data_IF_135205157403
#
_entry.id   IF_135205157403
#
_cell.length_a   1.000
_cell.length_b   1.000
_cell.length_c   1.000
_cell.angle_alpha   90.00
_cell.angle_beta   90.00
_cell.angle_gamma   90.00
#
_symmetry.space_group_name_H-M   'P 1'
#
loop_
_entity.id
_entity.type
_entity.pdbx_description
1 polymer ?
#
# COMPACT_ATOMS: atom_id res chain seq x y z
N UNK A 1 16.51 28.62 19.22
CA UNK A 1 15.45 27.56 19.53
C UNK A 1 15.26 26.49 18.97
N UNK A 2 15.42 25.60 20.07
CA UNK A 2 14.57 24.13 20.12
C UNK A 2 12.57 24.29 19.24
N UNK A 3 12.86 23.83 18.71
CA UNK A 3 11.76 23.47 18.10
C UNK A 3 10.68 22.64 18.81
N UNK A 4 9.79 23.04 19.86
CA UNK A 4 9.04 22.32 20.50
C UNK A 4 8.35 21.54 19.83
N UNK A 5 8.20 20.31 19.82
CA UNK A 5 7.59 19.23 19.08
C UNK A 5 6.44 19.02 19.89
N UNK A 6 5.11 18.56 19.36
CA UNK A 6 3.85 18.87 19.52
C UNK A 6 3.79 17.42 19.98
N UNK A 7 2.65 17.25 20.93
CA UNK A 7 2.96 16.14 21.93
C UNK A 7 0.76 15.48 21.05
N UNK A 8 0.66 14.31 20.22
CA UNK A 8 -0.62 14.33 20.63
C UNK A 8 -1.86 15.42 19.49
N UNK A 9 -1.33 15.99 18.57
CA UNK A 9 -1.56 17.32 17.86
C UNK A 9 -2.76 16.67 17.26
N UNK A 10 -4.00 17.56 17.35
CA UNK A 10 -4.71 17.48 16.17
C UNK A 10 -4.90 18.43 15.55
N UNK A 11 -4.93 17.71 13.97
CA UNK A 11 -4.77 18.76 12.86
C UNK A 11 -5.79 18.77 12.14
N UNK A 12 -6.71 18.57 12.32
CA UNK A 12 -8.04 18.37 11.60
C UNK A 12 -8.38 19.16 9.90
N UNK A 13 -7.83 20.35 10.22
CA UNK A 13 -7.19 21.17 9.05
C UNK A 13 -6.79 20.31 8.15
N UNK A 14 -5.49 20.24 8.09
CA UNK A 14 -4.76 19.21 7.12
C UNK A 14 -5.57 17.62 7.13
N UNK A 15 -6.24 17.09 7.63
CA UNK A 15 -6.60 15.95 7.73
C UNK A 15 -7.60 15.59 6.64
N UNK A 16 -8.33 16.74 6.65
CA UNK A 16 -9.73 17.13 5.83
C UNK A 16 -9.27 17.27 4.55
N UNK A 17 -8.27 18.94 4.17
CA UNK A 17 -7.58 18.59 3.30
C UNK A 17 -6.81 17.68 2.62
N UNK A 18 -6.20 16.78 3.38
CA UNK A 18 -5.96 15.61 2.82
C UNK A 18 -6.60 14.22 2.13
N UNK A 19 -7.65 14.45 3.05
CA UNK A 19 -9.27 13.60 2.74
C UNK A 19 -9.57 14.41 1.31
N UNK A 20 -9.75 14.79 1.23
CA UNK A 20 -10.39 15.87 0.29
C UNK A 20 -9.98 15.71 -1.10
N UNK A 21 -8.33 15.70 -0.85
CA UNK A 21 -7.78 15.34 -2.38
C UNK A 21 -7.15 14.42 -2.76
N UNK A 22 -7.27 13.35 -1.47
CA UNK A 22 -7.23 11.45 -1.78
C UNK A 22 -8.31 11.49 -2.56
N UNK A 23 -9.51 11.46 -1.64
CA UNK A 23 -10.74 11.12 -2.64
C UNK A 23 -11.37 11.71 -3.67
N UNK A 24 -11.02 13.28 -3.89
CA UNK A 24 -11.39 13.52 -4.92
C UNK A 24 -10.60 13.14 -5.99
N UNK A 25 -9.37 13.05 -6.02
CA UNK A 25 -8.44 12.63 -7.01
C UNK A 25 -8.49 11.36 -7.53
N UNK A 26 -8.92 10.27 -6.45
CA UNK A 26 -9.15 8.93 -6.51
C UNK A 26 -10.31 8.84 -7.42
N UNK A 27 -11.37 9.13 -7.44
CA UNK A 27 -12.84 9.50 -8.43
C UNK A 27 -12.59 10.24 -9.74
N UNK A 28 -11.77 11.54 -9.35
CA UNK A 28 -11.58 12.05 -11.29
C UNK A 28 -10.23 10.63 -11.80
N UNK A 29 -9.22 10.72 -11.40
CA UNK A 29 -8.21 9.78 -11.84
C UNK A 29 -8.56 8.28 -12.05
N UNK A 30 -9.17 7.96 -11.29
CA UNK A 30 -9.88 6.27 -11.93
C UNK A 30 -10.57 6.19 -12.64
N UNK A 31 -11.92 7.42 -13.02
CA UNK A 31 -13.00 7.66 -13.98
C UNK A 31 -11.85 7.89 -15.68
N UNK A 32 -11.04 8.94 -15.32
CA UNK A 32 -9.99 8.94 -16.74
C UNK A 32 -9.72 7.94 -17.19
N UNK A 33 -9.07 7.10 -16.05
CA UNK A 33 -8.03 5.71 -16.43
C UNK A 33 -8.63 4.72 -16.85
N UNK A 34 -10.20 4.46 -16.61
CA UNK A 34 -11.01 3.55 -17.03
C UNK A 34 -11.44 3.93 -18.20
N UNK A 35 -11.57 5.03 -18.93
CA UNK A 35 -12.11 5.77 -20.18
C UNK A 35 -10.40 5.29 -21.02
N UNK A 36 -9.05 5.37 -20.56
CA UNK A 36 -8.20 5.55 -21.57
C UNK A 36 -7.59 3.91 -21.31
N UNK A 37 -7.68 2.90 -20.49
CA UNK A 37 -7.56 1.48 -20.72
C UNK A 37 -8.37 0.81 -21.43
N UNK A 38 -9.70 1.61 -21.74
CA UNK A 38 -10.93 0.94 -22.45
C UNK A 38 -10.55 1.45 -24.01
N UNK A 39 -9.81 2.46 -24.04
CA UNK A 39 -9.30 3.27 -24.93
C UNK A 39 -8.48 2.14 -26.14
N UNK A 40 -7.35 2.13 -25.07
CA UNK A 40 -5.74 1.64 -24.87
C UNK A 40 -5.88 0.82 -24.31
N UNK A 41 -6.37 -0.59 -24.78
CA UNK A 41 -5.44 -1.51 -23.76
C UNK A 41 -4.52 -2.09 -23.26
N UNK A 42 -4.00 -2.00 -21.80
CA UNK A 42 -2.28 -2.85 -21.37
C UNK A 42 -2.35 -4.24 -21.96
N UNK A 43 -3.13 -5.01 -21.62
CA UNK A 43 -3.32 -6.02 -22.47
C UNK A 43 -3.34 -6.31 -23.85
N UNK A 44 -3.55 -7.95 -23.99
CA UNK A 44 -3.97 -8.18 -25.55
C UNK A 44 -5.30 -7.81 -25.91
N UNK A 45 -6.31 -7.86 -25.07
CA UNK A 45 -7.74 -7.30 -25.18
C UNK A 45 -8.49 -6.81 -26.69
N UNK A 46 -9.44 -7.11 -26.70
CA UNK A 46 -9.87 -6.72 -28.14
C UNK A 46 -11.55 -7.26 -28.40
N UNK A 47 -12.34 -6.32 -28.58
CA UNK A 47 -13.42 -6.79 -28.64
C UNK A 47 -14.26 -6.78 -27.25
N UNK A 48 -15.23 -7.84 -27.42
CA UNK A 48 -15.53 -7.98 -25.93
C UNK A 48 -14.83 -8.00 -24.95
N UNK A 49 -13.39 -8.28 -24.82
CA UNK A 49 -12.83 -8.43 -23.96
C UNK A 49 -12.25 -7.54 -23.28
N UNK A 50 -12.32 -6.12 -23.73
CA UNK A 50 -11.47 -5.38 -23.38
C UNK A 50 -12.46 -4.49 -22.47
N UNK A 51 -13.79 -4.91 -21.91
CA UNK A 51 -15.05 -4.49 -21.59
C UNK A 51 -14.65 -5.52 -19.99
N UNK A 52 -14.18 -6.63 -20.47
CA UNK A 52 -14.15 -7.80 -19.16
C UNK A 52 -12.87 -7.42 -18.44
N UNK A 53 -12.05 -6.70 -19.24
CA UNK A 53 -10.56 -6.60 -18.57
C UNK A 53 -10.16 -5.37 -18.32
N UNK A 54 -10.74 -4.42 -18.76
CA UNK A 54 -10.21 -2.84 -18.13
C UNK A 54 -10.53 -2.50 -16.85
N UNK A 55 -10.42 -3.23 -16.01
CA UNK A 55 -10.65 -3.29 -14.35
C UNK A 55 -8.98 -3.41 -13.96
N UNK A 56 -8.92 -4.84 -14.84
CA UNK A 56 -7.43 -5.26 -14.24
C UNK A 56 -6.39 -4.93 -15.13
N UNK A 57 -6.50 -4.03 -16.06
CA UNK A 57 -5.49 -3.22 -16.53
C UNK A 57 -5.12 -2.12 -16.33
N UNK A 58 -6.52 -0.97 -15.63
CA UNK A 58 -6.29 -0.04 -14.37
C UNK A 58 -5.96 -0.47 -13.16
N UNK A 59 -6.23 -1.67 -12.89
CA UNK A 59 -5.48 -1.98 -11.27
C UNK A 59 -4.18 -2.48 -11.39
N UNK A 60 -3.56 -2.92 -12.49
CA UNK A 60 -2.33 -3.35 -12.84
C UNK A 60 -1.46 -1.77 -13.03
N UNK A 61 -1.92 -1.21 -13.26
CA UNK A 61 -1.37 0.30 -14.23
C UNK A 61 -1.01 0.95 -12.05
N UNK A 62 -2.27 0.72 -11.89
CA UNK A 62 -1.91 1.60 -10.59
C UNK A 62 -1.20 1.37 -9.75
N UNK A 63 -1.01 -0.29 -9.09
CA UNK A 63 -0.02 -1.20 -8.35
C UNK A 63 1.42 -0.96 -8.91
N UNK A 64 1.48 -0.71 -10.21
CA UNK A 64 2.84 -0.61 -11.11
C UNK A 64 3.18 0.98 -10.47
N UNK A 65 2.59 1.70 -10.85
CA UNK A 65 2.60 3.07 -10.56
C UNK A 65 3.10 3.27 -9.48
N UNK A 66 2.38 2.81 -8.18
CA UNK A 66 2.15 2.78 -6.94
C UNK A 66 3.81 2.02 -6.04
N UNK A 67 4.30 1.18 -6.89
CA UNK A 67 5.16 0.60 -6.54
C UNK A 67 6.55 1.26 -7.01
N UNK A 68 6.41 2.30 -8.19
CA UNK A 68 7.28 3.87 -8.34
C UNK A 68 7.45 4.65 -7.26
N UNK A 69 6.62 5.22 -6.54
CA UNK A 69 6.40 5.75 -5.66
C UNK A 69 7.17 5.03 -4.28
N UNK A 70 7.32 3.72 -3.84
CA UNK A 70 7.34 3.50 -3.07
C UNK A 70 9.17 3.41 -3.40
N UNK A 71 9.72 2.55 -4.18
CA UNK A 71 10.97 2.89 -4.58
C UNK A 71 11.60 4.26 -4.50
N UNK A 72 10.88 5.42 -5.13
CA UNK A 72 11.50 6.60 -4.77
C UNK A 72 11.33 7.16 -3.51
N UNK A 73 10.16 7.05 -2.66
CA UNK A 73 9.95 7.04 -1.09
C UNK A 73 11.27 6.37 -0.18
N UNK A 74 11.23 5.17 -0.45
CA UNK A 74 12.40 4.35 0.06
C UNK A 74 14.00 5.08 -0.45
N UNK A 75 13.92 5.70 -1.07
CA UNK A 75 15.72 6.12 -1.38
C UNK A 75 15.69 7.62 -0.96
N UNK A 76 14.65 8.44 -0.19
CA UNK A 76 14.60 9.92 0.15
C UNK A 76 13.94 10.65 -0.72
N UNK A 77 13.45 10.07 -1.99
CA UNK A 77 12.49 11.32 -3.12
C UNK A 77 13.16 11.40 -4.11
N UNK A 78 14.60 10.70 -4.21
CA UNK A 78 15.81 10.60 -5.27
C UNK A 78 14.74 10.07 -6.51
N UNK A 79 15.40 10.68 -8.29
CA UNK A 79 15.83 12.20 -8.34
C UNK A 79 15.01 13.67 -8.05
N UNK A 80 14.04 13.43 -7.29
CA UNK A 80 13.17 14.69 -7.27
C UNK A 80 13.72 15.69 -6.36
N UNK A 81 14.39 15.30 -5.50
CA UNK A 81 15.07 16.10 -4.04
C UNK A 81 15.55 17.42 -4.34
N UNK A 82 16.35 17.92 -5.75
CA UNK A 82 16.47 19.05 -6.45
C UNK A 82 15.38 19.84 -6.22
N UNK A 83 13.86 19.56 -6.46
CA UNK A 83 12.85 20.38 -6.83
C UNK A 83 12.20 20.63 -5.12
N UNK A 84 12.79 22.17 -5.30
CA UNK A 84 12.42 22.48 -3.37
C UNK A 84 11.05 22.95 -3.75
N UNK A 85 9.90 23.01 -4.39
CA UNK A 85 8.80 23.26 -4.23
C UNK A 85 8.32 21.74 -4.06
N UNK A 86 7.24 21.45 -2.92
CA UNK A 86 6.59 20.46 -2.77
C UNK A 86 5.47 20.08 -3.60
N UNK A 87 4.70 21.23 -4.24
CA UNK A 87 3.72 20.99 -4.98
C UNK A 87 4.33 20.31 -6.29
N UNK A 88 5.24 21.09 -6.75
CA UNK A 88 5.83 20.82 -8.18
C UNK A 88 6.91 19.25 -7.96
N UNK A 89 7.70 18.90 -7.23
CA UNK A 89 8.22 17.87 -6.23
C UNK A 89 7.18 16.56 -6.62
N UNK A 90 5.61 16.83 -5.97
CA UNK A 90 4.91 16.05 -5.99
C UNK A 90 4.14 15.54 -7.40
N UNK A 91 3.82 16.70 -8.02
CA UNK A 91 3.11 16.46 -9.03
C UNK A 91 4.66 15.92 -10.53
N UNK A 92 5.60 16.26 -10.50
CA UNK A 92 6.76 15.41 -11.54
C UNK A 92 6.87 13.96 -10.52
N UNK A 93 6.95 13.76 -9.20
CA UNK A 93 7.32 12.53 -8.62
C UNK A 93 6.27 11.20 -9.34
N UNK A 94 5.09 12.02 -8.95
CA UNK A 94 3.35 11.20 -9.44
C UNK A 94 3.36 10.82 -10.74
N UNK A 95 3.77 12.20 -11.98
CA UNK A 95 3.81 11.65 -13.31
C UNK A 95 4.61 10.60 -13.97
N UNK A 96 6.00 10.96 -13.00
CA UNK A 96 6.94 9.95 -13.13
C UNK A 96 6.64 8.49 -12.71
N UNK A 97 5.58 8.37 -11.54
CA UNK A 97 4.93 6.83 -11.35
C UNK A 97 4.30 6.71 -12.35
N UNK A 98 3.45 7.65 -12.97
CA UNK A 98 2.44 6.97 -14.05
C UNK A 98 2.92 7.03 -15.36
N UNK A 99 4.04 7.33 -15.64
CA UNK A 99 4.40 7.25 -17.13
C UNK A 99 5.55 5.89 -17.29
N UNK A 100 6.13 5.30 -15.61
CA UNK A 100 6.80 4.21 -15.02
C UNK A 100 5.92 3.24 -15.60
N UNK A 101 4.85 3.53 -14.34
CA UNK A 101 4.02 2.59 -14.55
C UNK A 101 2.82 1.83 -15.69
N UNK A 102 2.74 2.35 -16.54
CA UNK A 102 2.16 1.82 -17.98
C UNK A 102 2.79 1.08 -18.09
N UNK A 103 4.71 1.07 -19.18
CA UNK A 103 4.83 0.01 -19.34
C UNK A 103 5.73 -1.25 -18.56
N UNK A 104 5.40 -0.68 -16.95
CA UNK A 104 5.95 -2.01 -16.25
C UNK A 104 4.30 -2.88 -16.36
N UNK A 105 3.01 -2.06 -16.43
CA UNK A 105 2.77 -3.55 -16.57
C UNK A 105 2.44 -4.04 -17.74
N UNK A 106 2.46 -3.14 -19.02
CA UNK A 106 2.24 -3.54 -20.14
C UNK A 106 3.78 -4.74 -20.70
N UNK A 107 5.17 -4.35 -20.49
CA UNK A 107 6.38 -5.34 -19.84
C UNK A 107 5.51 -7.06 -19.79
N UNK A 108 4.65 -6.91 -19.16
CA UNK A 108 4.37 -8.49 -18.32
C UNK A 108 4.23 -9.04 -20.04
N UNK A 109 2.97 -8.61 -20.82
CA UNK A 109 2.53 -9.15 -22.18
C UNK A 109 3.71 -8.52 -23.02
N UNK A 110 4.49 -8.14 -23.29
CA UNK A 110 5.65 -7.92 -24.05
C UNK A 110 6.62 -9.32 -23.42
N UNK A 111 6.79 -9.54 -22.98
CA UNK A 111 7.26 -10.69 -22.44
C UNK A 111 6.85 -12.26 -22.59
N UNK A 112 5.41 -11.89 -23.50
CA UNK A 112 4.74 -13.58 -23.59
C UNK A 112 4.15 -14.04 -22.42
N UNK A 113 4.50 -13.54 -21.25
CA UNK A 113 3.58 -13.87 -20.12
C UNK A 113 1.50 -13.33 -19.93
N UNK A 114 0.59 -14.17 -19.52
CA UNK A 114 -0.47 -13.90 -19.39
C UNK A 114 -0.78 -13.10 -17.86
N UNK A 115 -1.78 -12.74 -18.04
CA UNK A 115 -2.82 -11.77 -17.10
C UNK A 115 -2.10 -12.29 -15.72
N UNK A 116 -2.55 -13.97 -15.38
CA UNK A 116 -2.09 -14.43 -14.24
C UNK A 116 -0.48 -14.09 -13.81
N UNK A 117 0.45 -13.55 -14.22
CA UNK A 117 1.45 -13.23 -13.77
C UNK A 117 1.94 -11.97 -13.41
N UNK A 118 0.54 -11.21 -13.54
CA UNK A 118 0.74 -9.90 -13.14
C UNK A 118 0.49 -9.60 -11.33
N UNK A 119 -0.38 -10.38 -10.15
CA UNK A 119 -0.28 -10.54 -9.11
C UNK A 119 0.94 -10.82 -8.22
N UNK A 120 1.33 -12.02 -9.26
CA UNK A 120 2.70 -12.41 -8.82
C UNK A 120 3.58 -11.69 -8.91
N UNK A 121 3.80 -11.52 -9.62
CA UNK A 121 5.09 -10.08 -9.90
C UNK A 121 4.97 -8.91 -9.12
N UNK A 122 3.47 -8.47 -9.07
CA UNK A 122 3.30 -7.25 -8.06
C UNK A 122 3.47 -7.70 -6.56
N UNK A 123 2.93 -8.79 -6.10
CA UNK A 123 2.76 -8.77 -4.77
C UNK A 123 4.61 -9.53 -4.22
N UNK A 124 5.24 -9.88 -4.79
CA UNK A 124 6.93 -10.03 -4.48
C UNK A 124 7.45 -9.01 -4.74
N UNK A 125 7.49 -8.02 -5.85
CA UNK A 125 7.99 -6.57 -6.04
C UNK A 125 7.28 -5.79 -4.41
N UNK A 126 6.17 -5.46 -4.12
CA UNK A 126 6.17 -5.06 -2.55
C UNK A 126 6.11 -5.41 -1.50
N UNK A 127 6.47 -6.70 -1.50
CA UNK A 127 6.99 -7.93 -0.57
C UNK A 127 8.50 -7.35 0.09
N UNK A 128 9.49 -7.72 -1.55
CA UNK A 128 10.74 -7.18 -1.42
C UNK A 128 11.59 -5.51 -0.94
N UNK A 129 10.30 -5.17 -1.37
CA UNK A 129 10.55 -3.17 -0.89
C UNK A 129 10.03 -3.05 0.25
N UNK A 130 9.07 -3.74 1.08
CA UNK A 130 8.99 -3.86 2.29
C UNK A 130 9.89 -3.96 2.73
N UNK A 131 10.56 -5.08 2.80
CA UNK A 131 10.90 -5.99 3.82
C UNK A 131 12.50 -5.23 3.83
N UNK A 132 12.80 -4.30 2.53
CA UNK A 132 14.51 -3.55 2.70
C UNK A 132 14.14 -2.23 3.06
N UNK A 133 13.31 -1.53 2.82
CA UNK A 133 13.00 -0.57 2.49
C UNK A 133 12.49 -0.04 3.73
N UNK A 134 10.55 -0.64 4.07
CA UNK A 134 9.83 0.00 4.77
C UNK A 134 10.07 -0.48 6.61
N UNK A 135 10.12 -1.44 6.72
CA UNK A 135 10.36 -2.03 8.01
C UNK A 135 11.35 -1.94 8.97
N UNK A 136 13.12 -1.62 8.03
CA UNK A 136 14.50 -1.09 8.27
C UNK A 136 14.79 0.17 7.86
N UNK A 137 14.30 0.96 7.05
CA UNK A 137 14.87 2.26 6.59
C UNK A 137 15.92 1.96 5.61
N UNK A 138 15.75 0.73 4.36
CA UNK A 138 16.74 0.33 3.71
C UNK A 138 17.79 -0.09 4.17
N UNK A 139 17.85 -1.02 5.25
CA UNK A 139 19.00 -1.41 5.66
C UNK A 139 19.99 -2.19 5.41
N UNK A 140 19.66 -3.17 4.29
CA UNK A 140 21.04 -3.60 3.71
C UNK A 140 22.06 -2.62 3.10
N UNK A 141 21.23 -1.38 3.22
CA UNK A 141 22.46 -0.82 2.00
C UNK A 141 22.28 0.94 2.64
N UNK A 142 22.09 0.87 3.80
CA UNK A 142 21.55 2.51 4.56
C UNK A 142 22.99 3.29 4.42
N UNK A 143 24.19 2.89 4.31
CA UNK A 143 25.28 3.55 4.12
C UNK A 143 25.51 4.35 2.41
N UNK A 144 24.42 3.81 1.89
CA UNK A 144 24.94 3.86 -0.01
C UNK A 144 24.18 5.46 -0.07
N UNK A 145 25.08 5.55 -0.99
CA UNK A 145 23.70 6.99 -1.80
C UNK A 145 22.55 6.99 -2.28
N UNK A 146 21.85 7.47 -2.39
CA UNK A 146 20.36 7.71 -2.97
C UNK A 146 20.42 6.68 -4.08
N UNK A 147 21.13 7.48 -4.97
CA UNK A 147 21.45 6.83 -6.35
C UNK A 147 21.81 5.23 -6.47
N UNK A 148 22.21 4.99 -5.55
CA UNK A 148 23.54 3.70 -5.76
C UNK A 148 21.94 3.03 -4.92
N UNK A 149 21.60 3.13 -3.64
CA UNK A 149 20.40 2.46 -3.38
C UNK A 149 19.65 2.21 -3.92
N UNK A 150 18.78 2.95 -4.97
CA UNK A 150 17.96 3.03 -6.17
C UNK A 150 18.48 1.84 -6.85
N UNK A 151 19.18 2.17 -7.78
CA UNK A 151 19.90 0.95 -9.08
C UNK A 151 20.36 -0.71 -8.08
N UNK A 152 20.35 -0.47 -7.00
CA UNK A 152 20.90 -2.02 -6.22
C UNK A 152 19.21 -2.45 -5.67
N UNK A 153 17.85 -1.93 -5.05
CA UNK A 153 17.46 -1.76 -4.94
C UNK A 153 16.14 -2.54 -6.19
N UNK A 154 16.45 -2.01 -7.17
CA UNK A 154 15.84 -2.45 -8.33
C UNK A 154 16.26 -3.79 -9.03
N UNK A 155 17.78 -3.44 -8.89
CA UNK A 155 17.97 -4.48 -9.41
C UNK A 155 17.76 -6.30 -8.53
N UNK A 156 17.92 -6.11 -7.32
CA UNK A 156 17.54 -7.32 -6.44
C UNK A 156 15.87 -7.85 -6.42
N UNK A 157 15.58 -6.66 -6.28
CA UNK A 157 13.97 -6.91 -6.33
C UNK A 157 13.85 -7.64 -7.22
N UNK A 158 14.15 -7.21 -8.70
CA UNK A 158 13.99 -7.74 -9.83
C UNK A 158 14.02 -9.17 -9.41
N UNK A 159 15.54 -9.63 -9.78
CA UNK A 159 16.35 -10.63 -9.33
C UNK A 159 15.57 -12.01 -8.64
N UNK A 160 14.99 -11.32 -7.42
CA UNK A 160 14.46 -11.99 -6.15
C UNK A 160 12.63 -12.37 -6.45
N UNK A 161 12.25 -11.19 -7.41
CA UNK A 161 11.01 -11.69 -8.07
C UNK A 161 10.60 -12.66 -8.86
N UNK A 162 12.06 -12.49 -9.72
CA UNK A 162 12.30 -13.49 -10.65
C UNK A 162 12.13 -15.09 -9.75
N UNK A 163 13.08 -15.30 -8.96
CA UNK A 163 13.56 -16.50 -8.41
C UNK A 163 12.26 -16.90 -7.66
N UNK A 164 11.75 -16.13 -7.01
CA UNK A 164 10.11 -16.70 -6.31
C UNK A 164 8.94 -17.22 -7.01
N UNK A 165 8.95 -16.30 -8.60
CA UNK A 165 8.17 -16.68 -9.33
C UNK A 165 8.17 -17.19 -10.23
N UNK A 166 9.72 -18.41 -10.58
CA UNK A 166 9.83 -19.83 -10.88
C UNK A 166 10.07 -20.59 -9.79
N UNK A 167 9.63 -20.46 -8.76
CA UNK A 167 9.76 -21.48 -7.67
C UNK A 167 8.25 -22.10 -7.41
N UNK A 168 8.30 -22.81 -6.53
CA UNK A 168 7.24 -23.62 -5.99
C UNK A 168 6.34 -22.62 -5.03
N UNK A 169 6.94 -21.50 -4.31
CA UNK A 169 6.55 -20.31 -3.98
C UNK A 169 5.55 -20.13 -4.63
N UNK A 170 5.91 -19.59 -5.77
CA UNK A 170 5.34 -18.74 -7.25
C UNK A 170 4.83 -17.22 -7.16
N UNK A 171 4.17 -16.92 -5.85
CA UNK A 171 3.75 -15.40 -5.54
C UNK A 171 4.70 -15.31 -4.07
N UNK A 172 4.33 -14.18 -3.51
CA UNK A 172 4.04 -13.84 -1.99
C UNK A 172 2.50 -12.78 -1.87
N UNK A 173 1.65 -13.81 -1.52
CA UNK A 173 0.22 -13.22 -1.73
C UNK A 173 0.30 -11.41 -0.73
N UNK A 174 -0.07 -10.02 -1.29
CA UNK A 174 0.29 -9.43 -0.89
C UNK A 174 -0.94 -8.96 0.25
N UNK A 175 -1.75 -9.81 0.73
CA UNK A 175 -2.83 -9.50 2.32
C UNK A 175 -2.10 -8.96 3.24
N UNK A 176 -0.63 -8.97 3.55
CA UNK A 176 0.30 -8.69 5.10
C UNK A 176 -0.27 -6.61 4.66
N UNK A 177 -0.38 -6.70 3.53
CA UNK A 177 -0.39 -4.78 2.84
C UNK A 177 -0.95 -4.32 3.96
N UNK A 178 -2.69 -4.30 4.52
CA UNK A 178 -3.14 -3.73 5.26
C UNK A 178 -2.29 -3.60 6.59
N UNK A 179 -2.00 -4.68 7.57
CA UNK A 179 -1.27 -4.69 8.19
C UNK A 179 -0.30 -4.17 8.45
N UNK A 180 1.28 -3.74 7.08
CA UNK A 180 2.05 -3.02 7.27
C UNK A 180 1.61 -1.56 7.25
N UNK A 181 0.22 -1.32 6.63
CA UNK A 181 -0.15 0.21 6.83
C UNK A 181 -0.27 0.25 8.25
N UNK A 182 -1.31 -0.61 8.66
CA UNK A 182 -1.57 -0.45 10.31
C UNK A 182 0.00 0.43 10.84
N UNK A 183 0.70 -1.14 11.11
CA UNK A 183 2.11 -0.94 11.64
C UNK A 183 3.19 0.07 11.48
N UNK A 184 2.82 0.57 10.25
CA UNK A 184 3.93 1.84 9.92
C UNK A 184 3.29 2.83 10.09
N UNK A 185 2.18 3.13 9.83
CA UNK A 185 1.30 4.75 9.89
C UNK A 185 0.90 5.04 11.72
N UNK A 186 0.93 3.78 12.54
CA UNK A 186 0.64 4.03 13.87
C UNK A 186 2.03 3.89 14.70
N UNK A 187 2.82 3.69 13.58
CA UNK A 187 3.83 3.60 14.82
C UNK A 187 4.57 2.26 15.64
N UNK A 188 3.00 1.76 15.68
CA UNK A 188 3.22 -0.13 16.61
C UNK A 188 4.66 -0.86 16.35
N UNK A 189 4.92 -1.12 14.68
CA UNK A 189 6.67 -1.57 14.41
C UNK A 189 7.53 -1.21 15.02
N UNK A 190 7.41 0.10 15.14
CA UNK A 190 8.63 0.66 15.65
C UNK A 190 8.48 0.95 17.33
N UNK A 191 7.49 0.17 17.80
CA UNK A 191 7.23 0.60 19.34
C UNK A 191 7.77 -1.22 19.82
N UNK A 192 6.92 -2.23 19.09
CA UNK A 192 6.84 -3.11 19.51
C UNK A 192 8.29 -3.94 19.38
N UNK A 193 9.01 -3.45 18.19
CA UNK A 193 10.54 -4.30 17.89
C UNK A 193 11.22 -2.91 18.12
N UNK A 194 11.24 -2.32 18.89
CA UNK A 194 12.42 -1.18 20.07
C UNK A 194 13.79 -1.50 20.41
N UNK A 195 14.65 -1.27 20.18
CA UNK A 195 15.74 -2.38 20.08
C UNK A 195 16.30 -3.20 19.19
N UNK A 196 15.71 -3.72 18.46
CA UNK A 196 15.91 -5.06 17.85
C UNK A 196 16.70 -4.26 16.28
N UNK A 197 17.69 -5.51 16.52
CA UNK A 197 18.84 -4.96 15.51
C UNK A 197 18.40 -5.75 13.97
N UNK A 198 18.88 -4.82 12.94
CA UNK A 198 18.58 -5.99 11.51
C UNK A 198 19.22 -6.78 11.39
N UNK A 199 18.46 -7.59 10.46
CA UNK A 199 17.62 -7.89 9.98
C UNK A 199 16.50 -8.72 10.41
N UNK A 200 16.52 -8.81 12.20
CA UNK A 200 15.61 -9.80 12.67
C UNK A 200 14.04 -8.25 13.00
N UNK A 201 14.51 -6.97 13.18
CA UNK A 201 13.46 -6.15 13.12
C UNK A 201 12.76 -6.16 12.13
N UNK A 202 13.03 -6.48 10.68
CA UNK A 202 12.45 -6.80 9.76
C UNK A 202 11.61 -7.89 9.42
N UNK A 203 12.33 -9.25 9.98
CA UNK A 203 11.88 -10.37 9.99
C UNK A 203 10.69 -10.81 11.20
N UNK A 204 10.75 -10.08 12.18
CA UNK A 204 9.74 -10.13 12.88
C UNK A 204 8.75 -9.16 13.07
N UNK A 205 8.92 -7.66 11.83
CA UNK A 205 7.20 -7.26 11.65
C UNK A 205 6.91 -7.91 10.41
N UNK A 206 7.34 -8.75 9.35
CA UNK A 206 6.94 -9.09 8.48
C UNK A 206 6.00 -10.83 9.29
N UNK A 207 6.50 -11.35 10.34
CA UNK A 207 6.11 -12.59 10.90
C UNK A 207 4.72 -12.16 11.21
N UNK A 208 4.75 -10.79 12.08
CA UNK A 208 3.44 -10.40 12.53
C UNK A 208 2.55 -9.96 11.97
N UNK A 209 2.91 -9.72 10.57
CA UNK A 209 2.25 -9.39 9.21
C UNK A 209 1.05 -10.61 9.33
N UNK A 210 1.82 -11.86 8.89
CA UNK A 210 1.52 -13.02 8.13
C UNK A 210 0.63 -13.56 9.12
N UNK A 211 0.75 -14.04 10.53
CA UNK A 211 0.09 -13.85 11.78
C UNK A 211 -1.39 -13.01 11.68
N UNK A 212 -1.37 -11.98 11.13
CA UNK A 212 -2.70 -11.09 11.03
C UNK A 212 -3.25 -11.62 9.96
N UNK A 213 -2.89 -12.09 9.01
CA UNK A 213 -3.61 -12.59 7.92
C UNK A 213 -4.07 -13.96 8.08
N UNK A 214 -3.13 -14.68 8.72
CA UNK A 214 -3.96 -16.07 8.90
C UNK A 214 -5.12 -15.74 10.18
N UNK A 215 -5.20 -14.92 10.94
CA UNK A 215 -6.17 -14.34 11.95
C UNK A 215 -7.33 -13.67 11.22
N UNK A 216 -7.00 -12.98 10.23
CA UNK A 216 -8.01 -13.12 9.16
C UNK A 216 -8.77 -13.69 8.13
N UNK A 217 -7.92 -14.75 7.92
CA UNK A 217 -8.57 -15.93 6.81
C UNK A 217 -9.74 -16.39 8.20
N UNK A 218 -9.28 -16.58 8.86
CA UNK A 218 -9.64 -17.62 9.89
C UNK A 218 -11.24 -16.82 10.24
N UNK A 219 -10.98 -15.53 10.20
CA UNK A 219 -12.38 -14.81 10.81
C UNK A 219 -13.38 -14.93 9.29
N UNK A 220 -12.12 -14.49 8.08
CA UNK A 220 -12.98 -14.81 6.49
C UNK A 220 -13.79 -15.81 6.48
N UNK A 221 -13.49 -17.14 6.26
CA UNK A 221 -13.99 -18.25 6.47
C UNK A 221 -15.38 -18.59 6.89
N UNK A 222 -15.58 -18.59 7.89
CA UNK A 222 -17.00 -18.83 8.42
C UNK A 222 -18.17 -17.82 7.92
N UNK A 223 -17.70 -16.59 7.46
CA UNK A 223 -18.42 -15.82 7.39
C UNK A 223 -18.22 -15.82 5.65
N UNK A 224 -18.37 -16.90 4.93
CA UNK A 224 -18.56 -17.00 3.67
C UNK A 224 -17.52 -16.22 2.40
N UNK A 225 -16.38 -15.47 3.29
CA UNK A 225 -16.06 -14.50 1.90
C UNK A 225 -14.42 -15.56 1.87
N UNK A 226 -14.27 -16.33 2.14
CA UNK A 226 -12.87 -17.01 2.26
C UNK A 226 -13.41 -18.63 1.61
N UNK A 227 -12.72 -19.50 1.14
CA UNK A 227 -12.78 -21.02 1.18
C UNK A 227 -11.19 -21.57 0.96
N UNK A 228 -11.48 -22.20 1.69
CA UNK A 228 -9.99 -23.29 1.98
C UNK A 228 -10.11 -24.40 1.48
N UNK A 229 -11.00 -24.73 0.44
CA UNK A 229 -10.88 -25.90 -0.04
C UNK A 229 -11.15 -25.29 -1.54
N UNK A 230 -10.83 -23.97 -1.99
CA UNK A 230 -10.37 -23.63 -3.55
C UNK A 230 -9.32 -23.82 -3.50
N UNK A 231 -8.49 -24.38 -4.94
CA UNK A 231 -7.36 -24.54 -5.40
C UNK A 231 -6.58 -22.79 -4.66
N UNK A 232 -5.80 -23.01 -4.17
CA UNK A 232 -4.98 -21.77 -3.57
C UNK A 232 -3.81 -21.32 -4.67
N UNK A 233 -3.21 -20.15 -4.06
CA UNK A 233 -2.21 -19.43 -5.45
C UNK A 233 -1.40 -20.16 -5.98
N UNK A 234 -0.78 -21.02 -5.40
CA UNK A 234 0.28 -22.16 -6.02
C UNK A 234 0.29 -23.28 -4.78
N UNK A 235 1.46 -23.96 -5.51
CA UNK A 235 1.74 -25.42 -4.84
C UNK A 235 2.07 -25.28 -2.96
N UNK A 236 2.70 -24.16 -2.98
CA UNK A 236 3.17 -23.71 -2.05
C UNK A 236 2.11 -22.86 -0.68
N UNK A 237 1.45 -21.90 -1.49
CA UNK A 237 0.08 -20.97 -0.93
C UNK A 237 -0.91 -22.29 -0.63
N UNK A 238 -1.38 -22.88 -0.40
CA UNK A 238 -2.50 -23.97 -0.11
C UNK A 238 -3.40 -23.42 1.22
N UNK A 239 -3.84 -22.56 0.69
CA UNK A 239 -4.50 -21.39 1.82
C UNK A 239 -5.95 -21.11 1.58
N UNK A 240 -6.30 -21.92 0.88
CA UNK A 240 -7.78 -21.19 -0.13
C UNK A 240 -7.45 -20.07 -1.08
N UNK A 241 -8.89 -19.48 -1.42
CA UNK A 241 -9.16 -18.24 -1.91
C UNK A 241 -10.28 -17.63 -1.94
N UNK A 242 -10.26 -16.19 -2.07
CA UNK A 242 -11.88 -15.53 -1.83
C UNK A 242 -12.64 -16.00 -2.90
N UNK A 243 -13.97 -15.98 -2.34
CA UNK A 243 -15.14 -16.23 -3.27
C UNK A 243 -15.34 -15.41 -4.69
N UNK A 244 -16.27 -16.08 -5.35
CA UNK A 244 -16.11 -15.43 -6.98
C UNK A 244 -16.69 -13.92 -6.74
N UNK A 245 -17.71 -13.68 -5.87
CA UNK A 245 -18.29 -12.55 -5.55
C UNK A 245 -17.09 -11.58 -5.48
N UNK A 246 -16.06 -11.54 -5.11
CA UNK A 246 -14.74 -10.64 -5.04
C UNK A 246 -15.00 -9.66 -3.86
N UNK A 247 -15.80 -10.04 -2.43
CA UNK A 247 -15.84 -8.88 -1.50
C UNK A 247 -15.20 -9.20 -0.46
N UNK A 248 -14.11 -10.13 -0.40
CA UNK A 248 -13.15 -10.06 0.63
C UNK A 248 -11.91 -9.34 -0.27
N UNK A 249 -11.71 -9.05 -1.78
CA UNK A 249 -11.31 -8.45 -2.44
C UNK A 249 -11.23 -6.87 -2.07
N UNK A 250 -12.38 -6.61 -2.35
CA UNK A 250 -12.82 -5.62 -1.77
C UNK A 250 -12.64 -5.03 -0.53
N UNK A 251 -13.05 -5.65 0.06
CA UNK A 251 -12.56 -5.66 1.70
C UNK A 251 -11.06 -5.41 1.53
N UNK A 252 -10.19 -5.70 1.71
CA UNK A 252 -8.43 -5.77 1.07
C UNK A 252 -8.57 -4.48 0.18
N UNK A 253 -9.05 -4.29 -0.95
CA UNK A 253 -8.47 -2.83 -1.22
C UNK A 253 -8.62 -1.64 -0.45
N UNK A 254 -9.93 -1.36 -0.01
CA UNK A 254 -10.66 -0.70 1.12
C UNK A 254 -9.27 -0.46 2.04
N UNK A 255 -9.20 -1.68 3.12
CA UNK A 255 -8.18 -1.65 3.67
C UNK A 255 -6.89 -1.11 3.45
N UNK A 256 -6.23 -1.31 2.19
CA UNK A 256 -5.27 -0.83 1.41
C UNK A 256 -5.32 0.93 1.21
N UNK A 257 -6.87 1.63 1.21
CA UNK A 257 -6.99 2.88 0.41
C UNK A 257 -7.24 3.41 1.70
N UNK A 258 -7.47 3.49 3.23
CA UNK A 258 -8.07 4.29 3.76
C UNK A 258 -7.76 3.99 5.33
N UNK A 259 -6.57 2.51 5.48
CA UNK A 259 -5.93 2.84 6.75
C UNK A 259 -4.87 3.65 6.71
N UNK A 260 -3.53 3.83 5.17
CA UNK A 260 -3.00 4.91 5.55
C UNK A 260 -3.29 6.51 5.06
N UNK A 261 -4.50 6.14 4.31
CA UNK A 261 -4.77 7.90 3.85
C UNK A 261 -5.84 7.89 5.13
N UNK A 262 -6.26 7.81 6.18
CA UNK A 262 -6.94 8.19 7.20
C UNK A 262 -6.11 8.25 8.23
N UNK A 263 -5.42 7.76 8.74
CA UNK A 263 -4.26 7.90 9.62
C UNK A 263 -3.26 8.34 9.59
N UNK A 264 -2.21 8.57 8.61
CA UNK A 264 -1.21 9.68 8.44
C UNK A 264 -1.91 11.22 8.04
N UNK A 265 -2.65 11.72 7.76
CA UNK A 265 -3.18 13.34 7.42
C UNK A 265 -4.00 13.55 8.91
N UNK A 266 -4.13 12.84 9.10
CA UNK A 266 -5.07 12.80 11.01
C UNK A 266 -4.04 12.61 12.25
N UNK A 267 -2.96 12.56 11.62
CA UNK A 267 -1.61 12.36 12.51
C UNK A 267 -2.16 11.25 14.32
N UNK A 268 -2.36 10.19 13.45
CA UNK A 268 -3.27 8.92 14.51
C UNK A 268 -4.01 9.73 15.76
N UNK A 269 -4.60 11.27 15.45
CA UNK A 269 -5.15 11.30 16.50
C UNK A 269 -6.75 10.51 16.48
N UNK A 270 -7.46 10.60 17.80
CA UNK A 270 -6.99 10.56 18.53
C UNK A 270 -5.95 9.43 19.30
N UNK A 271 -5.75 8.24 18.83
CA UNK A 271 -5.26 7.30 19.18
C UNK A 271 -3.67 7.49 19.78
N UNK A 272 -3.19 8.60 19.27
CA UNK A 272 -1.68 9.42 19.64
C UNK A 272 -1.70 10.34 21.69
N UNK A 273 -2.51 10.33 21.87
CA UNK A 273 -3.23 10.64 23.65
C UNK A 273 -3.35 9.22 24.89
N UNK A 274 -2.88 7.75 23.99
CA UNK A 274 -3.11 6.77 24.28
C UNK A 274 -1.17 6.23 24.37
N UNK A 275 -1.33 6.25 25.36
CA UNK A 275 0.74 5.52 25.48
C UNK A 275 0.45 3.89 24.71
N UNK A 276 1.55 3.69 24.02
CA UNK A 276 1.66 2.78 23.32
C UNK A 276 1.96 1.38 24.00
N UNK A 277 1.43 0.06 23.74
CA UNK A 277 1.22 -0.37 22.24
C UNK A 277 -0.48 0.03 22.10
N UNK A 278 -0.88 -0.39 23.33
CA UNK A 278 -2.83 0.19 23.32
C UNK A 278 -2.83 0.93 22.03
N UNK A 279 -2.24 2.68 22.30
CA UNK A 279 -3.07 3.59 21.21
C UNK A 279 -2.71 2.75 19.04
N UNK A 280 -1.57 2.69 19.26
CA UNK A 280 -1.51 2.22 17.80
C UNK A 280 -2.14 0.56 17.68
N UNK A 281 -2.95 -0.09 18.77
CA UNK A 281 -3.73 -1.35 18.97
C UNK A 281 -5.02 -0.90 18.35
N UNK A 282 -5.76 0.13 19.40
CA UNK A 282 -6.84 1.05 19.05
C UNK A 282 -7.07 1.48 17.78
N UNK A 283 -6.30 2.17 17.03
CA UNK A 283 -5.79 2.99 16.12
C UNK A 283 -6.35 1.82 14.67
N UNK A 284 -5.43 0.73 14.87
CA UNK A 284 -5.32 -0.57 13.82
C UNK A 284 -7.37 -1.75 13.93
N UNK A 285 -7.70 -1.50 15.42
CA UNK A 285 -8.81 -2.22 15.62
C UNK A 285 -10.15 -0.98 14.70
N UNK A 286 -10.15 0.71 15.00
CA UNK A 286 -10.60 1.21 14.45
C UNK A 286 -10.83 1.13 12.94
N UNK A 287 -9.71 1.23 11.94
CA UNK A 287 -9.07 1.16 10.73
C UNK A 287 -9.57 0.19 10.51
N UNK A 288 -9.58 -1.28 11.43
CA UNK A 288 -10.25 -2.34 10.33
C UNK A 288 -11.81 -2.39 10.61
N UNK A 289 -12.08 -1.96 11.52
CA UNK A 289 -13.59 -1.61 11.49
C UNK A 289 -14.31 -0.43 10.20
N UNK A 290 -13.42 0.83 10.02
CA UNK A 290 -14.09 1.95 9.69
C UNK A 290 -13.68 1.18 7.94
N UNK A 291 -13.03 0.47 7.59
CA UNK A 291 -12.61 -0.79 6.61
C UNK A 291 -13.67 -1.28 5.89
N UNK A 292 -14.64 -2.19 7.19
CA UNK A 292 -15.51 -2.84 6.91
C UNK A 292 -16.51 -2.18 6.59
N UNK A 293 -17.16 -0.86 7.23
CA UNK A 293 -18.13 0.30 6.91
C UNK A 293 -17.93 0.54 5.59
N UNK A 294 -16.86 0.92 5.22
CA UNK A 294 -16.27 1.51 3.87
C UNK A 294 -16.85 0.16 2.98
N UNK A 295 -16.13 -0.72 3.12
CA UNK A 295 -16.87 -1.89 2.07
C UNK A 295 -17.86 -1.89 1.82
N UNK A 296 -19.19 -1.93 2.80
CA UNK A 296 -20.62 -2.09 2.65
C UNK A 296 -20.96 -1.44 2.50
N UNK A 297 -20.49 0.07 2.41
CA UNK A 297 -20.94 1.59 1.85
C UNK A 297 -20.61 1.19 0.13
N UNK A 298 -19.78 0.91 -0.01
CA UNK A 298 -18.83 0.73 -1.60
C UNK A 298 -19.86 -0.43 -2.52
N UNK A 299 -19.97 -1.35 -1.45
CA UNK A 299 -21.35 -2.49 -2.08
C UNK A 299 -22.22 -1.95 -2.58
N UNK A 300 -22.93 -1.03 -1.78
CA UNK A 300 -24.14 -0.61 -1.26
C UNK A 300 -24.83 -0.11 -2.65
N UNK A 301 -23.29 0.81 -3.25
CA UNK A 301 -23.49 1.47 -4.77
C UNK A 301 -22.82 0.64 -5.52
N UNK A 302 -23.07 -0.62 -5.95
CA UNK A 302 -22.80 -1.10 -6.97
C UNK A 302 -24.18 -1.18 -7.52
N UNK A 303 -24.31 -0.39 -8.97
CA UNK A 303 -25.97 -0.81 -8.82
C UNK A 303 -25.82 0.73 -9.63
N UNK A 304 -25.88 1.29 -8.35
CA UNK A 304 -26.44 3.11 -8.52
C UNK A 304 -24.74 4.00 -9.35
N UNK A 305 -23.87 3.76 -8.40
CA UNK A 305 -22.57 4.70 -8.85
C UNK A 305 -21.53 3.81 -10.06
N UNK A 306 -21.52 2.57 -9.50
CA UNK A 306 -20.51 1.07 -9.69
C UNK A 306 -21.19 0.65 -10.55
N UNK A 307 -20.74 0.63 -11.97
CA UNK A 307 -21.48 -0.77 -13.13
C UNK A 307 -21.87 -2.34 -12.27
N UNK A 308 -20.43 -2.68 -11.23
CA UNK A 308 -20.43 -3.37 -11.63
C UNK A 308 -18.98 -3.94 -10.18
N UNK A 309 -18.74 -4.87 -9.62
CA UNK A 309 -17.97 -5.03 -9.14
C UNK A 309 -16.62 -4.74 -9.24
N UNK A 310 -16.06 -5.17 -10.73
CA UNK A 310 -14.77 -5.03 -10.88
C UNK A 310 -14.42 -3.54 -11.03
N UNK A 311 -15.52 -3.03 -11.61
CA UNK A 311 -15.17 -0.92 -11.65
C UNK A 311 -15.45 -0.75 -10.17
N UNK A 312 -15.64 -1.46 -9.07
CA UNK A 312 -16.24 -1.08 -7.65
C UNK A 312 -13.96 -1.14 -7.48
N UNK A 313 -13.86 -2.48 -7.72
CA UNK A 313 -12.55 -2.71 -7.60
C UNK A 313 -11.36 -1.51 -8.16
N UNK A 314 -11.74 -0.78 -9.09
CA UNK A 314 -10.87 0.23 -9.55
C UNK A 314 -10.36 1.79 -8.96
N UNK A 315 -11.76 1.84 -8.31
CA UNK A 315 -12.18 2.83 -7.43
C UNK A 315 -11.38 2.52 -6.34
N UNK A 316 -11.35 1.25 -5.85
CA UNK A 316 -10.68 0.49 -4.61
C UNK A 316 -9.20 1.09 -4.48
N UNK A 317 -8.58 0.27 -5.65
CA UNK A 317 -6.77 0.44 -6.16
C UNK A 317 -6.33 1.75 -6.23
N UNK A 318 -7.42 2.90 -7.39
CA UNK A 318 -7.29 4.23 -6.91
C UNK A 318 -6.86 4.96 -5.59
N UNK A 319 -7.98 4.86 -4.97
CA UNK A 319 -7.77 5.24 -3.37
C UNK A 319 -6.41 4.82 -3.06
N UNK A 320 -6.15 2.82 -2.66
CA UNK A 320 -4.59 3.44 -2.37
C UNK A 320 -3.53 4.21 -2.66
N UNK A 321 -3.85 3.87 -4.49
CA UNK A 321 -2.60 4.96 -5.11
C UNK A 321 -2.50 6.52 -4.32
N UNK A 322 -3.72 7.24 -4.28
CA UNK A 322 -3.05 8.42 -3.64
C UNK A 322 -3.17 8.37 -2.15
N UNK A 323 -3.52 7.66 -1.48
CA UNK A 323 -3.71 7.44 -0.13
C UNK A 323 -1.82 7.17 0.05
N UNK A 324 -1.05 7.17 -0.70
CA UNK A 324 0.57 6.92 -0.98
C UNK A 324 0.88 8.19 -1.37
N UNK A 325 0.02 8.43 -2.65
CA UNK A 325 0.39 9.63 -3.43
C UNK A 325 0.80 10.86 -2.59
N UNK A 326 -0.05 11.38 -1.93
CA UNK A 326 -0.28 12.94 -1.07
C UNK A 326 0.73 12.57 0.47
N UNK A 327 0.51 11.52 1.02
CA UNK A 327 1.87 11.60 2.11
C UNK A 327 3.12 12.01 1.41
N UNK A 328 3.53 11.16 1.11
CA UNK A 328 4.72 10.75 0.25
C UNK A 328 5.63 11.41 -0.79
N UNK A 329 4.60 12.46 -1.12
CA UNK A 329 5.26 13.06 -2.49
C UNK A 329 4.78 14.80 -2.21
N UNK A 330 3.63 14.60 -1.70
CA UNK A 330 3.35 15.93 -1.26
C UNK A 330 3.73 16.60 0.24
N UNK A 331 3.44 15.55 0.99
CA UNK A 331 4.14 15.59 2.50
C UNK A 331 2.98 15.82 3.59
N UNK A 332 1.34 15.60 2.93
CA UNK A 332 0.51 15.98 3.49
C UNK A 332 0.31 14.93 4.77
N UNK A 333 0.19 15.03 6.04
CA UNK A 333 0.39 13.53 7.35
C UNK A 333 2.11 14.14 7.69
N UNK A 334 3.34 14.49 6.79
CA UNK A 334 4.53 14.72 7.61
C UNK A 334 4.79 15.89 7.53
N UNK A 335 4.01 16.74 7.26
CA UNK A 335 4.59 18.83 7.72
C UNK A 335 5.48 18.75 8.77
N UNK A 336 4.83 18.39 9.84
CA UNK A 336 5.84 18.82 10.88
C UNK A 336 5.60 17.43 12.19
N UNK A 337 6.85 17.16 12.88
CA UNK A 337 6.98 15.96 13.45
C UNK A 337 5.85 16.24 14.57
N UNK A 338 5.31 14.82 15.06
CA UNK A 338 5.23 14.72 16.22
C UNK A 338 5.07 13.60 17.27
N UNK A 339 4.54 13.89 18.28
CA UNK A 339 4.97 12.69 18.91
C UNK A 339 3.89 11.42 20.03
N UNK A 340 4.07 10.89 20.25
CA UNK A 340 2.45 10.03 20.95
C UNK A 340 2.89 10.06 22.13
N UNK A 341 1.92 10.02 23.19
CA UNK A 341 2.20 10.65 24.87
C UNK A 341 3.07 9.38 24.83
N UNK A 342 4.39 9.25 25.84
CA UNK A 342 5.47 8.78 25.74
C UNK A 342 6.35 8.68 25.24
N UNK A 343 6.36 9.27 23.70
CA UNK A 343 7.32 9.41 23.31
C UNK A 343 8.87 10.75 23.17
N UNK A 344 9.39 10.49 23.27
CA UNK A 344 10.81 11.44 23.76
C UNK A 344 11.08 11.89 22.15
N UNK A 345 11.65 11.17 21.34
CA UNK A 345 11.95 11.65 19.92
C UNK A 345 10.95 11.17 18.61
N UNK A 346 10.66 12.22 17.93
CA UNK A 346 10.02 11.79 17.02
C UNK A 346 10.08 10.45 15.85
N UNK A 347 9.12 9.57 15.63
CA UNK A 347 9.39 8.13 14.71
C UNK A 347 10.47 7.42 15.48
N UNK A 348 10.64 7.42 16.54
CA UNK A 348 11.25 5.93 16.96
C UNK A 348 10.97 6.35 18.68
N UNK A 349 11.02 5.04 19.31
CA UNK A 349 10.80 4.79 20.33
C UNK A 349 12.03 4.07 21.43
N UNK A 350 12.98 3.58 20.54
CA UNK A 350 14.60 3.38 20.98
C UNK A 350 15.15 4.33 22.52
N UNK A 351 14.96 5.53 22.57
CA UNK A 351 14.86 6.03 23.91
C UNK A 351 13.75 6.10 25.03
N UNK A 352 12.82 5.24 24.72
CA UNK A 352 11.81 4.63 25.69
C UNK A 352 11.79 3.39 26.52
N UNK A 353 12.53 3.19 27.62
CA UNK A 353 12.73 1.96 28.25
C UNK A 353 10.52 1.56 28.82
#
# INVERSE_FOLDING_TARGET
>A
MEQKVDIAPLRMGTAIKGWVIIYGLTIITCFILNILVKAAPIGPWTGADVQSWYWFDNVCYNLFSLWWCFLFAAVGNWPFTKIQNNLYRGLTATIACWILGWPSAKFIYWMGLGAEWAFPIIGCIYFFILFFSFTGGNWPWSDFSAPRQFGILLIVIFALTWLVTNSTIRWIPAWWFPFAQMGLATGLFAYLFRGMKQPMRSVSAILLMFCGVGVWLMVSAPLGTWDYKLPGIGSFWNIGSYAPSNDWLLLFFVGCAFVYGVLVPLHNWPFTKIRMPWGGLLASAFTAVLCIIVTLIMKAMIGPVFADMNEALTYGYMGVAWSFYIPLFFGIGFEKPYLWVGQKTPGTWDDVE
#
